data_IF_869096338106
#
_entry.id   IF_869096338106
#
_cell.length_a   1.000
_cell.length_b   1.000
_cell.length_c   1.000
_cell.angle_alpha   90.00
_cell.angle_beta   90.00
_cell.angle_gamma   90.00
#
_symmetry.space_group_name_H-M   'P 1'
#
loop_
_entity.id
_entity.type
_entity.pdbx_description
1 polymer ?
#
# COMPACT_ATOMS: atom_id res chain seq x y z
N UNK A 1 -14.47 -4.98 1.30
CA UNK A 1 -15.37 -4.00 1.96
C UNK A 1 -14.76 -4.79 3.36
N UNK A 2 -14.16 -3.17 3.89
CA UNK A 2 -13.95 -3.99 5.52
C UNK A 2 -15.20 -4.53 6.22
N UNK A 3 -14.98 -5.64 7.20
CA UNK A 3 -16.18 -6.02 8.46
C UNK A 3 -15.95 -4.71 9.29
N UNK A 4 -17.48 -4.85 9.58
CA UNK A 4 -17.77 -4.12 11.04
C UNK A 4 -16.91 -3.98 11.73
N UNK A 5 -16.27 -5.25 12.05
CA UNK A 5 -14.79 -5.31 13.47
C UNK A 5 -13.65 -6.11 12.35
N UNK A 6 -12.76 -5.85 12.18
CA UNK A 6 -11.92 -6.28 11.73
C UNK A 6 -11.23 -7.10 12.18
N UNK A 7 -10.53 -8.38 11.73
CA UNK A 7 -9.07 -9.02 12.26
C UNK A 7 -8.24 -8.43 11.86
N UNK A 8 -6.58 -8.86 12.39
CA UNK A 8 -5.47 -8.40 11.23
C UNK A 8 -5.26 -8.89 10.02
N UNK A 9 -6.08 -10.29 10.02
CA UNK A 9 -6.15 -10.68 8.67
C UNK A 9 -6.87 -10.08 8.01
N UNK A 10 -8.16 -9.95 7.99
CA UNK A 10 -9.29 -9.61 7.36
C UNK A 10 -8.23 -8.06 6.40
N UNK A 11 -7.69 -7.10 7.32
CA UNK A 11 -7.12 -6.26 6.83
C UNK A 11 -6.03 -6.27 5.49
N UNK A 12 -5.46 -7.57 6.46
CA UNK A 12 -4.36 -7.84 5.39
C UNK A 12 -4.56 -8.29 3.84
N UNK A 13 -5.45 -9.26 3.84
CA UNK A 13 -6.37 -9.72 2.81
C UNK A 13 -6.93 -8.46 1.89
N UNK A 14 -7.23 -7.42 2.55
CA UNK A 14 -8.23 -6.18 1.46
C UNK A 14 -6.81 -5.34 1.08
N UNK A 15 -5.47 -5.39 1.87
CA UNK A 15 -4.73 -4.70 1.45
C UNK A 15 -4.22 -5.54 0.33
N UNK A 16 -4.19 -6.78 -0.21
CA UNK A 16 -3.66 -7.59 -1.09
C UNK A 16 -4.32 -7.69 -1.92
N UNK A 17 -5.81 -7.43 -1.69
CA UNK A 17 -6.67 -7.24 -2.95
C UNK A 17 -6.72 -5.81 -3.48
N UNK A 18 -6.44 -5.06 -2.41
CA UNK A 18 -6.13 -3.23 -3.48
C UNK A 18 -5.12 -3.08 -4.05
N UNK A 19 -4.19 -4.23 -3.85
CA UNK A 19 -3.15 -4.39 -4.90
C UNK A 19 -3.52 -4.89 -6.44
N UNK A 20 -4.55 -5.27 -6.38
CA UNK A 20 -5.06 -5.39 -7.46
C UNK A 20 -6.25 -4.20 -8.02
N UNK A 21 -6.42 -3.29 -7.27
CA UNK A 21 -7.82 -2.36 -7.53
C UNK A 21 -6.91 -1.25 -8.14
N UNK A 22 -7.64 -0.86 -9.51
CA UNK A 22 -6.96 0.27 -10.39
C UNK A 22 -5.71 0.08 -10.62
N UNK A 23 -5.20 -0.61 -11.34
CA UNK A 23 -3.75 -0.87 -11.85
C UNK A 23 -3.73 -0.24 -13.27
N UNK A 24 -4.44 0.83 -13.65
CA UNK A 24 -4.41 1.62 -14.80
C UNK A 24 -3.82 2.92 -14.41
N UNK A 25 -3.90 3.21 -12.88
CA UNK A 25 -3.02 4.85 -12.22
C UNK A 25 -1.90 4.69 -11.53
N UNK A 26 -2.62 3.27 -10.61
CA UNK A 26 -1.12 2.97 -9.37
C UNK A 26 -0.97 1.79 -9.69
N UNK A 27 0.22 1.94 -8.90
CA UNK A 27 0.94 0.28 -9.14
C UNK A 27 1.32 -0.32 -7.71
N UNK A 28 0.60 -0.95 -7.06
CA UNK A 28 0.29 -1.45 -5.42
C UNK A 28 1.06 -2.37 -5.41
N UNK A 29 2.05 -2.52 -4.52
CA UNK A 29 2.81 -3.90 -4.43
C UNK A 29 2.67 -3.96 -2.59
N UNK A 30 2.03 -4.97 -2.19
CA UNK A 30 2.32 -5.28 -0.57
C UNK A 30 3.43 -6.59 -0.18
N UNK A 31 3.58 -7.24 -0.22
CA UNK A 31 4.60 -7.80 0.32
C UNK A 31 4.59 -8.52 2.06
N UNK A 32 4.60 -9.59 2.22
CA UNK A 32 5.10 -10.10 3.23
C UNK A 32 6.72 -10.44 3.48
N UNK A 33 7.68 -9.89 4.56
CA UNK A 33 8.36 -10.47 5.09
C UNK A 33 8.35 -11.35 5.80
N UNK A 34 8.74 -12.85 6.05
CA UNK A 34 8.86 -13.65 6.64
C UNK A 34 9.90 -13.56 8.19
N UNK A 35 11.00 -13.05 7.47
CA UNK A 35 12.23 -13.06 8.58
C UNK A 35 11.87 -12.06 9.83
N UNK A 36 11.15 -11.28 9.75
CA UNK A 36 10.93 -9.97 10.26
C UNK A 36 9.92 -10.12 10.74
N UNK A 37 8.13 -10.59 10.69
CA UNK A 37 7.03 -10.42 10.34
C UNK A 37 6.46 -9.84 10.30
N UNK A 38 6.88 -8.88 9.39
CA UNK A 38 6.72 -7.66 8.77
C UNK A 38 5.65 -7.45 7.42
N UNK A 39 5.16 -6.62 7.13
CA UNK A 39 4.38 -6.29 5.87
C UNK A 39 5.30 -4.94 4.93
N UNK A 40 5.31 -5.16 3.95
CA UNK A 40 5.64 -3.83 3.45
C UNK A 40 4.73 -3.60 2.22
N UNK A 41 4.24 -2.49 2.08
CA UNK A 41 3.40 -1.60 1.30
C UNK A 41 4.14 -0.55 0.89
N UNK A 42 4.26 -0.98 -0.73
CA UNK A 42 4.35 0.40 -1.64
C UNK A 42 3.34 0.89 -2.69
N UNK A 43 2.95 2.17 -2.83
CA UNK A 43 2.22 2.45 -3.93
C UNK A 43 3.18 3.71 -4.79
N UNK A 44 2.97 3.68 -6.07
CA UNK A 44 3.67 4.01 -6.82
C UNK A 44 2.75 4.38 -7.92
N UNK A 45 2.69 6.19 -8.45
CA UNK A 45 2.23 6.53 -9.37
C UNK A 45 2.52 5.46 -10.81
N UNK A 46 1.72 5.28 -11.78
CA UNK A 46 1.80 4.56 -12.92
C UNK A 46 2.43 4.92 -13.83
N UNK A 47 2.46 6.18 -14.00
CA UNK A 47 3.19 7.56 -14.59
C UNK A 47 4.36 7.59 -14.48
N UNK A 48 5.35 6.35 -13.78
CA UNK A 48 6.43 6.32 -13.38
C UNK A 48 7.55 4.46 -14.83
N UNK A 49 6.31 4.64 -14.73
CA UNK A 49 6.79 3.01 -15.78
C UNK A 49 6.79 3.67 -17.54
N UNK A 50 5.85 4.76 -17.29
CA UNK A 50 5.76 5.84 -18.78
C UNK A 50 6.95 6.48 -19.34
N UNK A 51 7.59 7.06 -18.09
CA UNK A 51 8.85 8.12 -18.42
C UNK A 51 10.05 7.27 -18.49
N UNK A 52 11.03 8.25 -18.57
CA UNK A 52 12.63 8.12 -18.54
C UNK A 52 12.93 7.74 -16.88
N UNK A 53 13.36 7.04 -17.14
CA UNK A 53 13.65 6.02 -15.28
C UNK A 53 15.03 6.64 -15.28
N UNK A 54 15.26 7.83 -13.82
CA UNK A 54 16.27 8.45 -13.42
C UNK A 54 16.59 7.70 -11.75
N UNK A 55 17.58 7.55 -11.16
CA UNK A 55 17.43 7.72 -9.63
C UNK A 55 16.67 8.42 -9.16
N UNK A 56 16.56 9.55 -9.71
CA UNK A 56 15.70 10.72 -9.05
C UNK A 56 13.88 10.23 -8.90
N UNK A 57 13.39 9.76 -10.56
CA UNK A 57 12.02 9.25 -10.99
C UNK A 57 11.10 8.44 -9.79
N UNK A 58 11.74 7.64 -9.40
CA UNK A 58 11.52 7.30 -8.03
C UNK A 58 11.16 6.99 -7.00
N UNK A 59 11.52 8.04 -6.76
CA UNK A 59 11.18 8.90 -5.31
C UNK A 59 10.69 10.12 -5.56
N UNK A 60 10.31 10.27 -6.92
CA UNK A 60 9.36 11.86 -7.55
C UNK A 60 7.53 10.99 -7.63
N UNK A 61 7.82 9.77 -7.63
CA UNK A 61 6.25 9.18 -7.87
C UNK A 61 6.12 7.90 -6.65
N UNK A 62 7.09 8.01 -6.02
CA UNK A 62 6.63 6.96 -4.71
C UNK A 62 5.39 7.83 -3.66
N UNK A 63 4.37 7.27 -4.09
CA UNK A 63 3.01 7.86 -2.90
C UNK A 63 3.01 7.24 -1.84
N UNK A 64 3.69 5.83 -1.39
CA UNK A 64 3.27 5.29 -0.25
C UNK A 64 4.94 4.46 -0.18
N UNK A 65 5.07 4.40 0.33
CA UNK A 65 6.71 3.07 1.08
C UNK A 65 6.98 3.12 2.74
N UNK A 66 5.84 2.09 2.98
CA UNK A 66 5.92 2.01 4.67
C UNK A 66 6.14 0.56 4.64
N UNK A 67 6.45 0.05 5.89
CA UNK A 67 7.08 -1.33 6.36
C UNK A 67 6.05 -1.30 7.83
N UNK A 68 5.61 -2.33 7.67
CA UNK A 68 4.68 -2.56 9.38
C UNK A 68 4.81 -3.92 9.60
N UNK A 69 5.90 -3.94 10.76
CA UNK A 69 5.68 -5.11 11.90
C UNK A 69 4.46 -5.47 12.79
N UNK A 70 4.31 -6.74 12.19
CA UNK A 70 3.10 -7.60 12.99
C UNK A 70 2.80 -7.97 14.39
N UNK A 71 4.44 -7.98 15.04
CA UNK A 71 4.47 -8.33 16.09
C UNK A 71 4.49 -7.20 16.94
N UNK A 72 4.49 -6.01 17.06
CA UNK A 72 3.98 -4.81 17.70
C UNK A 72 2.54 -4.31 18.41
N UNK A 73 2.62 -3.86 19.34
CA UNK A 73 1.19 -3.93 20.26
C UNK A 73 0.24 -2.58 19.26
N UNK A 74 1.18 -2.01 18.58
CA UNK A 74 0.61 -1.11 17.27
C UNK A 74 -0.32 -1.36 16.03
N UNK A 75 0.58 -2.95 15.41
CA UNK A 75 0.41 -3.62 14.30
C UNK A 75 -0.78 -3.16 13.52
N UNK A 76 -2.08 -3.55 14.50
CA UNK A 76 -3.38 -3.63 14.45
C UNK A 76 -4.00 -2.63 13.30
N UNK A 77 -3.61 -0.95 14.66
CA UNK A 77 -3.39 0.45 14.12
C UNK A 77 -2.65 0.63 12.69
N UNK A 78 -1.76 0.42 12.61
CA UNK A 78 -0.87 0.43 11.49
C UNK A 78 -1.36 -0.14 10.02
N UNK A 79 -1.84 -1.11 10.36
CA UNK A 79 -2.02 -1.84 8.87
C UNK A 79 -3.68 -1.63 8.40
N UNK A 80 -4.51 -1.12 9.67
CA UNK A 80 -5.79 -0.23 9.59
C UNK A 80 -5.80 0.81 8.81
N UNK A 81 -4.29 1.82 9.36
CA UNK A 81 -4.30 2.79 8.59
C UNK A 81 -3.52 3.15 7.51
N UNK A 82 -3.13 1.94 6.98
CA UNK A 82 -2.47 2.23 5.50
C UNK A 82 -3.25 1.41 4.94
N UNK A 83 -4.45 0.90 4.98
CA UNK A 83 -5.40 0.67 4.20
C UNK A 83 -5.93 1.63 3.77
N UNK A 84 -6.41 2.37 5.04
CA UNK A 84 -7.20 3.57 4.60
C UNK A 84 -6.35 4.58 4.05
N UNK A 85 -4.85 4.64 3.86
CA UNK A 85 -4.37 5.46 3.44
C UNK A 85 -4.52 5.25 1.53
N UNK A 86 -4.29 4.45 1.67
CA UNK A 86 -4.00 3.32 0.32
C UNK A 86 -5.25 3.66 -0.49
N UNK A 87 -6.66 3.18 0.41
CA UNK A 87 -7.54 3.34 -0.35
C UNK A 87 -7.93 4.88 -0.52
N UNK A 88 -7.56 5.84 -0.09
CA UNK A 88 -8.13 7.06 -0.08
C UNK A 88 -7.25 7.63 -1.22
N UNK A 89 -5.49 6.92 -1.82
CA UNK A 89 -5.23 7.18 -2.94
C UNK A 89 -5.52 6.75 -4.18
N UNK A 90 -6.24 5.51 -3.86
CA UNK A 90 -7.12 4.95 -4.97
C UNK A 90 -8.76 5.99 -5.59
N UNK A 91 -9.31 6.35 -4.62
CA UNK A 91 -10.50 7.01 -4.42
C UNK A 91 -10.09 8.54 -4.67
N UNK A 92 -9.59 9.14 -4.08
CA UNK A 92 -8.99 10.40 -4.41
C UNK A 92 -8.29 10.69 -5.70
N UNK A 93 -8.65 10.71 -6.80
CA UNK A 93 -8.22 10.88 -7.96
C UNK A 93 -6.83 11.60 -7.81
N UNK A 94 -5.68 10.91 -8.25
CA UNK A 94 -3.94 11.66 -8.10
C UNK A 94 -3.79 12.91 -8.91
N UNK A 95 -5.12 14.25 -7.82
CA UNK A 95 -4.49 15.22 -8.84
C UNK A 95 -3.31 15.55 -9.26
N UNK A 96 -3.39 15.52 -10.84
CA UNK A 96 -2.06 15.77 -12.08
C UNK A 96 -1.05 16.93 -11.54
#
# INVERSE_FOLDING_TARGET
MIKANPTMNDVINELMFIAIAKPEKLSVSVRYIGHADALEVIAIDKAYFSGAQTPNTWSAHKLMDKTIYLDGLAAFKQVTSTYNELSNLIKNEVAA
#
